data_IF_585343270306
#
_entry.id   IF_585343270306
#
_cell.length_a   1.000
_cell.length_b   1.000
_cell.length_c   1.000
_cell.angle_alpha   90.00
_cell.angle_beta   90.00
_cell.angle_gamma   90.00
#
_symmetry.space_group_name_H-M   'P 1'
#
loop_
_entity.id
_entity.type
_entity.pdbx_description
1 polymer ?
#
# COMPACT_ATOMS: atom_id res chain seq x y z
N UNK A 1 -72.66 -7.92 22.73
CA UNK A 1 -71.54 -7.40 23.39
C UNK A 1 -70.22 -7.10 22.33
N UNK A 2 -69.86 -5.61 22.52
CA UNK A 2 -69.33 -4.94 21.73
C UNK A 2 -67.93 -4.65 22.49
N UNK A 3 -67.07 -5.25 22.17
CA UNK A 3 -65.68 -5.05 22.42
C UNK A 3 -65.09 -3.96 22.10
N UNK A 4 -65.14 -2.84 22.88
CA UNK A 4 -64.53 -1.70 22.68
C UNK A 4 -62.95 -1.95 22.65
N UNK A 5 -62.50 -1.74 21.57
CA UNK A 5 -61.10 -2.15 20.64
C UNK A 5 -60.60 -0.64 21.69
N UNK A 6 -59.78 -0.61 22.70
CA UNK A 6 -59.48 1.02 23.31
C UNK A 6 -57.82 1.14 22.07
N UNK A 7 -57.89 2.10 21.13
CA UNK A 7 -56.65 2.35 20.71
C UNK A 7 -55.79 2.99 20.91
N UNK A 8 -55.09 2.18 22.05
CA UNK A 8 -53.85 2.88 22.30
C UNK A 8 -52.95 3.93 21.53
N UNK A 9 -52.78 5.37 21.45
CA UNK A 9 -52.32 6.02 20.66
C UNK A 9 -50.86 6.24 21.38
N UNK A 10 -49.90 6.76 20.27
CA UNK A 10 -48.39 6.86 20.83
C UNK A 10 -48.45 8.03 22.13
N UNK A 11 -47.38 7.65 23.06
CA UNK A 11 -47.25 9.15 23.75
C UNK A 11 -46.33 9.92 23.19
N UNK A 12 -46.11 11.04 23.68
CA UNK A 12 -45.12 12.03 23.57
C UNK A 12 -44.15 11.61 23.84
N UNK A 13 -43.48 11.10 24.32
CA UNK A 13 -42.29 10.51 25.38
C UNK A 13 -41.96 9.42 24.66
N UNK A 14 -42.59 8.55 23.67
CA UNK A 14 -42.12 7.39 22.79
C UNK A 14 -42.03 7.54 21.42
N UNK A 15 -42.41 8.69 20.89
CA UNK A 15 -42.01 9.34 19.54
C UNK A 15 -40.79 10.42 19.94
N UNK A 16 -40.17 10.95 20.93
CA UNK A 16 -39.46 11.63 21.39
C UNK A 16 -38.26 10.76 21.57
N UNK A 17 -38.25 9.41 22.10
CA UNK A 17 -37.39 8.18 22.41
C UNK A 17 -37.24 7.93 20.67
N UNK A 18 -38.04 7.59 19.94
CA UNK A 18 -37.85 7.13 18.71
C UNK A 18 -37.46 7.89 17.57
N UNK A 19 -37.49 9.28 17.82
CA UNK A 19 -36.76 10.45 17.34
C UNK A 19 -35.05 10.44 17.90
N UNK A 20 -34.96 10.05 18.85
CA UNK A 20 -33.68 10.01 19.44
C UNK A 20 -32.74 8.63 18.76
N UNK A 21 -32.72 7.36 18.94
CA UNK A 21 -32.43 6.53 18.71
C UNK A 21 -32.22 6.42 16.96
N UNK A 22 -33.19 7.15 16.46
CA UNK A 22 -33.01 7.29 15.05
C UNK A 22 -32.28 8.15 14.55
N UNK A 23 -32.48 9.58 15.10
CA UNK A 23 -31.12 10.56 14.95
C UNK A 23 -29.80 9.59 15.26
N UNK A 24 -29.22 9.11 16.24
CA UNK A 24 -27.95 8.30 16.52
C UNK A 24 -27.54 7.54 15.56
N UNK A 25 -28.83 6.78 15.16
CA UNK A 25 -28.67 6.13 13.88
C UNK A 25 -27.89 6.23 12.59
N UNK A 26 -29.00 7.19 12.18
CA UNK A 26 -28.41 8.29 11.37
C UNK A 26 -26.83 8.78 10.89
N UNK A 27 -26.36 9.28 12.56
CA UNK A 27 -25.35 9.69 12.60
C UNK A 27 -24.16 8.91 12.88
N UNK A 28 -24.47 7.67 13.07
CA UNK A 28 -23.38 6.49 13.57
C UNK A 28 -23.02 5.86 11.66
N UNK A 29 -24.25 5.78 11.17
CA UNK A 29 -23.96 4.97 9.86
C UNK A 29 -23.61 6.54 8.26
N UNK A 30 -23.77 7.63 9.02
CA UNK A 30 -22.62 8.66 7.94
C UNK A 30 -21.74 8.68 8.52
N UNK A 31 -20.83 8.31 9.55
CA UNK A 31 -19.75 8.37 10.34
C UNK A 31 -18.81 6.94 9.77
N UNK A 32 -19.55 5.81 9.75
CA UNK A 32 -19.13 4.75 8.85
C UNK A 32 -18.63 4.82 7.82
N UNK A 33 -19.30 5.41 7.10
CA UNK A 33 -19.49 5.57 5.40
C UNK A 33 -18.61 6.57 4.88
N UNK A 34 -18.29 7.61 6.05
CA UNK A 34 -17.47 8.61 5.57
C UNK A 34 -16.17 7.83 6.20
N UNK A 35 -15.77 6.86 7.05
CA UNK A 35 -14.23 6.17 7.48
C UNK A 35 -14.14 4.98 6.49
N UNK A 36 -15.21 4.51 5.56
CA UNK A 36 -14.95 3.65 4.54
C UNK A 36 -14.61 4.43 2.98
N UNK A 37 -14.93 5.95 2.79
CA UNK A 37 -14.62 6.64 1.65
C UNK A 37 -13.53 6.78 2.18
N UNK A 38 -12.53 7.15 3.16
CA UNK A 38 -11.58 7.62 3.44
C UNK A 38 -10.10 6.34 2.75
N UNK A 39 -11.13 5.01 3.42
CA UNK A 39 -10.10 4.01 3.56
C UNK A 39 -9.71 3.50 1.99
N UNK A 40 -11.32 3.39 1.16
CA UNK A 40 -11.08 3.26 -0.25
C UNK A 40 -9.85 3.98 -0.92
N UNK A 41 -10.14 5.49 -1.06
CA UNK A 41 -9.02 6.43 -1.27
C UNK A 41 -7.44 6.13 -1.02
N UNK A 42 -7.28 6.00 0.27
CA UNK A 42 -6.09 5.48 0.26
C UNK A 42 -5.93 4.30 -0.02
N UNK A 43 -6.42 3.05 -0.36
CA UNK A 43 -6.19 2.00 -0.77
C UNK A 43 -6.04 2.10 -2.22
N UNK A 44 -6.62 3.33 -2.74
CA UNK A 44 -5.75 3.22 -4.43
C UNK A 44 -4.80 3.73 -4.97
N UNK A 45 -4.59 5.10 -3.74
CA UNK A 45 -3.29 5.31 -4.09
C UNK A 45 -2.08 4.59 -3.57
N UNK A 46 -2.27 3.75 -2.53
CA UNK A 46 -1.30 2.78 -2.41
C UNK A 46 -1.22 1.27 -3.65
N UNK A 47 -2.16 1.20 -4.11
CA UNK A 47 -2.26 0.62 -4.81
C UNK A 47 -1.40 0.70 -6.31
N UNK A 48 -1.79 1.88 -6.72
CA UNK A 48 -0.85 2.70 -7.67
C UNK A 48 0.27 2.87 -7.54
N UNK A 49 0.46 3.35 -6.39
CA UNK A 49 2.25 3.59 -5.90
C UNK A 49 3.04 2.41 -5.96
N UNK A 50 2.51 0.84 -5.47
CA UNK A 50 3.14 -0.33 -5.69
C UNK A 50 3.26 -0.42 -7.25
N UNK A 51 2.25 -0.37 -8.05
CA UNK A 51 2.15 -1.18 -9.46
C UNK A 51 3.32 -0.46 -10.25
N UNK A 52 3.36 1.23 -9.93
CA UNK A 52 4.32 1.71 -10.45
C UNK A 52 5.76 1.44 -10.21
N UNK A 53 5.98 1.12 -8.71
CA UNK A 53 7.20 0.30 -8.43
C UNK A 53 7.40 -1.15 -8.93
N UNK A 54 6.36 -1.94 -8.83
CA UNK A 54 6.69 -3.31 -9.50
C UNK A 54 7.56 -3.02 -11.09
N UNK A 55 6.78 -1.98 -11.89
CA UNK A 55 7.13 -1.75 -13.04
C UNK A 55 8.12 -0.98 -13.83
N UNK A 56 8.33 -0.29 -12.68
CA UNK A 56 10.44 0.14 -12.35
C UNK A 56 11.33 -1.19 -11.81
N UNK A 57 10.88 -1.82 -10.93
CA UNK A 57 11.39 -2.86 -11.02
C UNK A 57 12.09 -4.11 -11.67
N UNK A 58 10.38 -4.52 -12.77
CA UNK A 58 10.78 -5.38 -13.58
C UNK A 58 11.72 -4.89 -14.93
N UNK A 59 11.43 -3.24 -15.00
CA UNK A 59 12.39 -2.75 -16.08
C UNK A 59 13.73 -2.85 -15.51
N UNK A 60 14.52 -3.10 -14.12
CA UNK A 60 15.64 -3.18 -13.98
C UNK A 60 16.44 -4.56 -13.71
N UNK A 61 15.11 -5.33 -13.45
CA UNK A 61 15.36 -6.51 -13.98
C UNK A 61 15.34 -7.37 -15.12
N UNK A 62 14.70 -6.27 -16.36
CA UNK A 62 14.83 -6.60 -17.13
C UNK A 62 16.45 -6.91 -18.22
N UNK A 63 17.16 -6.11 -17.51
CA UNK A 63 18.23 -5.22 -18.40
C UNK A 63 19.24 -6.61 -17.85
N UNK A 64 19.95 -6.78 -19.26
CA UNK A 64 20.82 -8.36 -19.38
C UNK A 64 22.46 -7.93 -18.20
N UNK A 65 22.40 -6.39 -17.88
CA UNK A 65 23.46 -6.61 -17.19
C UNK A 65 23.31 -5.42 -15.55
N UNK A 66 22.81 -6.21 -14.70
CA UNK A 66 23.03 -5.88 -13.16
C UNK A 66 24.04 -5.12 -12.91
N UNK A 67 24.48 -4.11 -13.15
CA UNK A 67 26.04 -3.32 -12.45
C UNK A 67 25.89 -2.86 -11.01
N UNK A 68 26.73 -3.12 -10.36
CA UNK A 68 26.38 -2.87 -9.10
C UNK A 68 26.80 -1.18 -9.09
N UNK A 69 25.83 -0.58 -8.34
CA UNK A 69 25.79 1.06 -8.29
C UNK A 69 23.99 1.70 -7.53
N UNK A 70 24.18 2.76 -7.75
CA UNK A 70 22.83 3.17 -7.09
C UNK A 70 22.35 3.98 -8.44
N UNK A 71 20.84 3.97 -8.89
CA UNK A 71 20.20 4.92 -9.94
C UNK A 71 18.81 5.43 -9.27
N UNK A 72 18.85 6.59 -9.72
CA UNK A 72 17.70 7.48 -9.32
C UNK A 72 16.57 7.92 -10.40
N UNK A 73 15.52 7.63 -10.22
CA UNK A 73 14.74 8.25 -11.21
C UNK A 73 13.00 9.23 -10.61
N UNK A 74 12.25 9.14 -11.66
CA UNK A 74 10.63 9.72 -10.98
C UNK A 74 10.20 8.79 -11.96
N UNK A 75 8.89 8.99 -10.53
CA UNK A 75 7.90 8.11 -10.51
C UNK A 75 6.40 8.88 -11.02
N UNK A 76 6.12 9.29 -11.71
CA UNK A 76 4.90 10.51 -12.27
C UNK A 76 5.33 11.74 -12.05
N UNK A 77 4.43 12.81 -11.35
CA UNK A 77 4.74 13.92 -11.38
C UNK A 77 5.31 14.12 -10.00
N UNK A 78 5.02 13.53 -9.15
CA UNK A 78 5.81 13.84 -7.57
C UNK A 78 6.15 12.83 -6.47
N UNK A 79 6.23 11.78 -7.16
CA UNK A 79 7.41 10.33 -7.18
C UNK A 79 8.67 10.62 -7.26
N UNK A 80 9.27 10.20 -6.47
CA UNK A 80 10.80 9.42 -7.03
C UNK A 80 11.28 8.32 -6.24
N UNK A 81 12.18 7.30 -7.15
CA UNK A 81 12.64 6.28 -6.50
C UNK A 81 14.13 6.26 -6.99
N UNK A 82 14.62 5.30 -6.40
CA UNK A 82 15.70 5.24 -6.05
C UNK A 82 16.25 3.82 -5.82
N UNK A 83 17.06 2.98 -6.39
CA UNK A 83 16.91 1.86 -6.92
C UNK A 83 19.19 1.35 -6.22
N UNK A 84 19.20 0.17 -5.59
CA UNK A 84 20.54 -0.37 -5.28
C UNK A 84 20.76 -1.22 -5.62
N UNK A 85 21.59 -1.50 -6.16
CA UNK A 85 22.09 -3.00 -6.64
C UNK A 85 23.38 -3.48 -5.79
N UNK A 86 23.40 -4.54 -4.95
CA UNK A 86 24.49 -4.72 -4.33
C UNK A 86 24.94 -6.45 -4.49
N UNK A 87 26.31 -6.78 -4.15
CA UNK A 87 26.43 -8.01 -4.45
C UNK A 87 26.02 -8.82 -2.67
N UNK A 88 25.37 -9.67 -2.65
CA UNK A 88 25.21 -10.66 -1.54
C UNK A 88 26.09 -11.14 -1.27
N UNK A 89 27.29 -10.47 -0.38
CA UNK A 89 28.49 -11.37 0.11
C UNK A 89 27.97 -12.08 1.35
N UNK A 90 27.30 -13.47 0.85
CA UNK A 90 27.20 -13.98 2.48
C UNK A 90 28.35 -14.89 2.99
N UNK A 91 28.22 -14.32 3.90
CA UNK A 91 29.62 -15.17 5.17
C UNK A 91 29.41 -16.88 5.53
N UNK A 92 28.54 -16.98 4.36
CA UNK A 92 28.58 -18.46 5.14
C UNK A 92 29.20 -19.38 3.96
N UNK A 93 30.55 -19.82 4.42
CA UNK A 93 31.22 -20.31 3.49
C UNK A 93 30.85 -22.00 2.78
N UNK A 94 29.83 -22.03 2.55
CA UNK A 94 28.87 -23.45 1.84
C UNK A 94 28.89 -23.16 0.48
N UNK A 95 28.73 -21.39 -0.15
CA UNK A 95 28.43 -20.98 -1.11
C UNK A 95 29.61 -20.85 -2.28
N UNK A 96 30.89 -21.25 -2.11
CA UNK A 96 32.43 -21.33 -2.41
C UNK A 96 31.57 -21.86 -4.09
N UNK A 97 30.69 -21.08 -5.14
CA UNK A 97 30.18 -20.90 -6.14
C UNK A 97 32.00 -20.16 -7.37
N UNK A 98 32.84 -21.54 -7.34
CA UNK A 98 33.15 -21.32 -8.49
C UNK A 98 32.37 -21.20 -9.72
N UNK A 99 31.49 -20.80 -9.73
CA UNK A 99 30.61 -20.17 -10.58
C UNK A 99 30.50 -19.09 -11.29
N UNK A 100 30.20 -18.41 -12.62
CA UNK A 100 30.30 -17.04 -12.91
C UNK A 100 29.46 -16.20 -12.47
N UNK A 101 28.54 -16.79 -11.56
CA UNK A 101 27.27 -16.08 -11.36
C UNK A 101 27.94 -15.39 -9.73
N UNK A 102 27.17 -14.55 -9.50
CA UNK A 102 26.38 -14.35 -8.09
C UNK A 102 25.68 -13.51 -8.20
N UNK A 103 25.00 -13.62 -6.48
CA UNK A 103 24.20 -13.31 -6.08
C UNK A 103 23.60 -11.66 -5.98
N UNK A 104 22.65 -10.89 -5.95
CA UNK A 104 22.49 -9.42 -6.04
C UNK A 104 21.27 -9.49 -5.25
N UNK A 105 21.24 -8.37 -4.57
CA UNK A 105 20.31 -7.84 -3.99
C UNK A 105 20.14 -6.67 -4.74
N UNK A 106 18.70 -6.28 -5.16
CA UNK A 106 18.14 -4.89 -5.96
C UNK A 106 16.91 -4.76 -4.63
N UNK A 107 17.55 -3.61 -3.85
CA UNK A 107 16.60 -2.50 -3.46
C UNK A 107 16.25 -1.61 -3.93
N UNK A 108 14.50 -1.15 -4.27
CA UNK A 108 13.79 0.00 -4.72
C UNK A 108 13.18 0.76 -3.34
N UNK A 109 13.82 1.67 -3.45
CA UNK A 109 13.04 2.58 -2.44
C UNK A 109 12.56 4.07 -3.35
N UNK A 110 10.96 4.02 -2.94
CA UNK A 110 9.99 4.94 -3.57
C UNK A 110 9.50 6.24 -2.80
N UNK A 111 9.70 6.99 -2.93
CA UNK A 111 8.71 8.32 -2.20
C UNK A 111 8.04 8.94 -3.12
N UNK A 112 7.22 9.14 -2.41
CA UNK A 112 5.50 9.31 -3.16
C UNK A 112 4.61 10.44 -1.88
N UNK A 113 4.56 11.37 -2.83
CA UNK A 113 3.86 12.67 -2.24
C UNK A 113 2.27 12.48 -2.38
N UNK A 114 1.51 12.08 -1.06
CA UNK A 114 -0.05 12.44 -1.01
C UNK A 114 -0.06 13.31 -0.17
N UNK A 115 -0.88 14.14 -0.82
CA UNK A 115 -1.44 15.67 -0.48
C UNK A 115 -0.07 15.78 0.53
N UNK A 116 -0.26 16.44 1.89
CA UNK A 116 0.84 16.85 2.78
C UNK A 116 1.79 15.70 3.12
N UNK A 117 1.54 14.17 2.91
CA UNK A 117 2.06 13.23 3.62
C UNK A 117 3.09 12.73 1.90
N UNK A 118 4.63 12.63 3.11
CA UNK A 118 5.34 11.73 2.09
C UNK A 118 5.90 10.44 2.44
N UNK A 119 4.94 9.36 1.78
CA UNK A 119 5.48 8.18 1.81
C UNK A 119 6.55 7.29 1.14
N UNK A 120 7.09 6.53 2.14
CA UNK A 120 8.29 5.92 1.73
C UNK A 120 7.77 4.56 1.34
N UNK A 121 8.03 3.69 0.47
CA UNK A 121 7.89 2.63 -0.11
C UNK A 121 9.32 1.19 -0.33
N UNK A 122 9.76 0.49 0.21
CA UNK A 122 10.58 -0.29 -0.03
C UNK A 122 10.51 -1.46 -0.38
N UNK A 123 11.26 -1.72 -2.14
CA UNK A 123 10.95 -3.28 -2.20
C UNK A 123 12.67 -4.30 -2.74
N UNK A 124 12.76 -4.93 -2.16
CA UNK A 124 13.71 -5.69 -2.31
C UNK A 124 13.52 -6.95 -2.85
N UNK A 125 14.64 -7.37 -3.86
CA UNK A 125 14.88 -8.71 -4.55
C UNK A 125 15.63 -8.98 -4.80
N UNK A 126 16.03 -10.28 -4.51
CA UNK A 126 17.19 -11.36 -5.25
C UNK A 126 17.42 -11.32 -6.50
N UNK A 127 18.36 -11.50 -7.24
CA UNK A 127 18.60 -11.88 -8.83
C UNK A 127 20.45 -12.46 -8.72
N UNK A 128 19.97 -13.62 -9.17
CA UNK A 128 21.20 -13.75 -9.97
C UNK A 128 21.99 -13.35 -10.99
N UNK A 129 23.23 -12.65 -11.10
CA UNK A 129 24.11 -12.30 -12.06
C UNK A 129 25.51 -12.66 -12.29
N UNK A 130 25.74 -12.27 -13.72
CA UNK A 130 27.17 -12.38 -13.97
C UNK A 130 28.01 -11.80 -12.94
N UNK A 131 28.96 -12.05 -12.24
CA UNK A 131 30.37 -11.85 -11.33
C UNK A 131 31.09 -10.57 -12.58
N UNK A 132 30.93 -9.29 -12.19
CA UNK A 132 30.95 -8.20 -13.16
C UNK A 132 33.18 -8.69 -13.17
N UNK A 133 33.53 -8.78 -14.31
CA UNK A 133 35.05 -8.64 -14.52
C UNK A 133 35.24 -7.03 -14.14
N UNK A 134 36.35 -7.41 -13.39
CA UNK A 134 37.41 -6.04 -13.02
C UNK A 134 37.63 -5.42 -13.63
#
# INVERSE_FOLDING_TARGET
MLQRRFASGFTLLEVLVAMTILGLGVVTLLQIFSQGLRLGARSTTRTETLTAGARVMDELLARKKLTEGSQTGTLGADGRWSAQVQAVRDHTPSLNLSSPWELKEVGLEMTVTDGERERRIELKTLRLGKKGNP
#
